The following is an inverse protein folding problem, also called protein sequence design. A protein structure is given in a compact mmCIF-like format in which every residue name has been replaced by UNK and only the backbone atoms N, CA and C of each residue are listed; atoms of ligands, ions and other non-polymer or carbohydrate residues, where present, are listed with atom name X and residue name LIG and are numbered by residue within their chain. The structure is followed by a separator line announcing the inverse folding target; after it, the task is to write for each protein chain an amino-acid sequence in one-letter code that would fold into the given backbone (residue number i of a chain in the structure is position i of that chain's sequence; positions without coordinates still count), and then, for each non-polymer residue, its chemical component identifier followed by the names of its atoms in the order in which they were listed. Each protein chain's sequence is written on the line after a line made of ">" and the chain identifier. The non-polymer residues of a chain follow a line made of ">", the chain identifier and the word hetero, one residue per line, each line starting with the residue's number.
data_IF_029027959426
#
_entry.id   IF_029027959426
#
_cell.length_a   1.000
_cell.length_b   1.000
_cell.length_c   1.000
_cell.angle_alpha   90.00
_cell.angle_beta   90.00
_cell.angle_gamma   90.00
#
_symmetry.space_group_name_H-M   'P 1'
#
loop_
_entity.id
_entity.type
_entity.pdbx_description
1 polymer ?
#
# COMPACT_ATOMS: atom_id res chain seq x y z
N UNK A 1 4.29 -22.89 -3.02
CA UNK A 1 4.77 -21.77 -3.23
C UNK A 1 6.16 -21.77 -4.19
N UNK A 2 7.36 -21.88 -3.17
CA UNK A 2 8.83 -22.40 -4.42
C UNK A 2 8.58 -23.18 -5.45
N UNK A 3 8.20 -24.04 -5.19
CA UNK A 3 8.45 -25.38 -6.75
C UNK A 3 7.34 -24.12 -8.10
N UNK A 4 6.61 -23.44 -7.57
CA UNK A 4 5.37 -22.86 -8.32
C UNK A 4 6.08 -21.56 -9.21
N UNK A 5 7.27 -21.06 -8.26
CA UNK A 5 8.03 -19.75 -8.32
C UNK A 5 8.97 -20.89 -9.33
N UNK A 6 8.99 -21.27 -9.35
CA UNK A 6 11.13 -21.86 -10.14
C UNK A 6 9.70 -22.49 -11.15
N UNK A 7 8.67 -23.18 -11.29
CA UNK A 7 8.26 -23.39 -12.69
C UNK A 7 7.96 -22.16 -13.04
N UNK A 8 7.51 -21.30 -12.55
CA UNK A 8 7.03 -20.13 -14.18
C UNK A 8 8.40 -19.60 -14.46
N UNK A 9 9.80 -19.29 -13.41
CA UNK A 9 10.57 -19.05 -13.84
C UNK A 9 11.60 -19.63 -14.99
N UNK A 10 10.71 -21.10 -14.93
CA UNK A 10 11.70 -22.12 -15.98
C UNK A 10 10.67 -21.62 -17.86
N UNK A 11 9.40 -21.17 -16.72
CA UNK A 11 8.45 -21.38 -18.49
C UNK A 11 8.75 -20.18 -19.71
N UNK A 12 8.28 -20.65 -20.57
CA UNK A 12 8.65 -19.28 -21.80
C UNK A 12 7.67 -18.15 -21.05
N UNK A 13 7.98 -16.67 -21.59
CA UNK A 13 7.38 -15.42 -21.82
C UNK A 13 6.60 -15.61 -23.23
N UNK A 14 5.36 -15.38 -22.49
CA UNK A 14 4.06 -15.53 -23.74
C UNK A 14 4.10 -14.23 -24.47
N UNK A 15 4.57 -14.80 -25.85
CA UNK A 15 4.95 -13.39 -26.87
C UNK A 15 6.36 -13.02 -26.79
N UNK A 16 7.07 -13.62 -26.18
CA UNK A 16 8.44 -13.53 -26.11
C UNK A 16 9.69 -13.35 -27.63
N UNK A 17 8.11 -13.53 -28.77
CA UNK A 17 9.18 -13.04 -30.00
C UNK A 17 8.32 -12.13 -30.90
N UNK A 18 7.53 -11.61 -29.99
CA UNK A 18 6.93 -10.13 -30.32
C UNK A 18 7.90 -9.33 -29.15
N UNK A 19 8.30 -9.66 -28.28
CA UNK A 19 9.32 -8.57 -27.61
C UNK A 19 10.49 -8.17 -27.96
N UNK A 20 10.98 -9.00 -29.11
CA UNK A 20 12.23 -9.36 -29.68
C UNK A 20 12.26 -7.69 -30.22
N UNK A 21 11.53 -7.35 -31.12
CA UNK A 21 11.68 -5.85 -31.42
C UNK A 21 12.39 -5.24 -30.24
N UNK A 22 13.58 -3.84 -30.72
CA UNK A 22 14.14 -3.85 -29.17
C UNK A 22 13.42 -2.97 -28.05
N UNK A 23 13.35 -4.04 -27.21
CA UNK A 23 12.86 -3.26 -25.93
C UNK A 23 12.93 -1.75 -25.55
N UNK A 24 14.24 -1.55 -25.71
CA UNK A 24 15.18 -0.02 -25.48
C UNK A 24 14.71 0.81 -26.26
N UNK A 25 14.26 0.32 -27.98
CA UNK A 25 13.63 1.56 -28.72
C UNK A 25 12.05 1.64 -28.19
N UNK A 26 11.24 0.66 -27.83
CA UNK A 26 10.36 0.49 -27.45
C UNK A 26 9.94 2.16 -25.97
N UNK A 27 11.05 1.60 -25.28
CA UNK A 27 10.95 2.21 -23.66
C UNK A 27 11.75 3.79 -23.81
N UNK A 28 12.21 4.23 -24.91
CA UNK A 28 12.72 5.22 -25.35
C UNK A 28 11.74 5.84 -25.73
N UNK A 29 11.13 5.62 -27.07
CA UNK A 29 9.85 6.54 -27.66
C UNK A 29 8.65 6.49 -26.50
N UNK A 30 8.46 5.62 -25.54
CA UNK A 30 7.19 5.51 -24.40
C UNK A 30 8.11 7.18 -23.66
N UNK A 31 9.39 7.17 -23.31
CA UNK A 31 9.55 8.30 -22.54
C UNK A 31 9.65 9.75 -22.89
N UNK A 32 9.80 9.44 -24.68
CA UNK A 32 9.81 11.08 -25.93
C UNK A 32 8.66 11.37 -25.29
N UNK A 33 7.65 10.03 -26.01
CA UNK A 33 6.33 10.83 -26.15
C UNK A 33 5.42 10.92 -24.78
N UNK A 34 6.10 10.70 -23.54
CA UNK A 34 5.00 11.84 -22.55
C UNK A 34 6.30 12.35 -21.30
N UNK A 35 7.37 12.94 -22.05
CA UNK A 35 8.32 13.78 -21.67
C UNK A 35 8.53 12.89 -20.48
N UNK A 36 9.04 12.08 -20.12
CA UNK A 36 9.46 11.11 -18.79
C UNK A 36 10.98 10.83 -19.01
N UNK A 37 11.95 11.13 -18.23
CA UNK A 37 13.16 10.94 -18.34
C UNK A 37 13.25 9.51 -16.64
N UNK A 38 13.54 8.30 -17.26
CA UNK A 38 13.62 6.90 -15.93
C UNK A 38 15.06 7.41 -15.98
N UNK A 39 15.53 6.99 -14.33
CA UNK A 39 16.10 6.69 -14.03
C UNK A 39 17.16 5.01 -14.62
N UNK A 40 18.62 4.74 -14.85
CA UNK A 40 19.10 3.86 -15.13
C UNK A 40 18.57 2.44 -14.23
N UNK A 41 18.11 2.57 -12.96
CA UNK A 41 17.76 1.21 -12.60
C UNK A 41 16.40 1.40 -12.88
N UNK A 42 15.12 2.32 -13.18
CA UNK A 42 13.93 2.44 -13.11
C UNK A 42 14.28 1.82 -14.81
N UNK A 43 14.98 2.11 -15.74
CA UNK A 43 14.53 1.24 -17.18
C UNK A 43 14.98 0.16 -16.96
N UNK A 44 16.26 -0.71 -16.16
CA UNK A 44 16.18 -2.08 -15.63
C UNK A 44 15.18 -2.67 -15.07
N UNK A 45 14.50 -2.22 -14.62
CA UNK A 45 13.22 -2.26 -13.86
C UNK A 45 12.12 -2.66 -15.02
N UNK A 46 11.96 -1.53 -15.63
CA UNK A 46 10.85 -1.68 -17.00
C UNK A 46 10.85 -3.20 -17.89
N UNK A 47 12.41 -2.85 -18.21
CA UNK A 47 13.01 -3.92 -19.24
C UNK A 47 12.90 -5.15 -18.23
N UNK A 48 13.13 -5.37 -17.11
CA UNK A 48 13.30 -6.45 -16.65
C UNK A 48 11.92 -7.48 -15.95
N UNK A 49 10.71 -6.57 -16.39
CA UNK A 49 9.56 -7.11 -16.52
C UNK A 49 8.79 -7.62 -18.01
N UNK A 50 9.53 -7.31 -18.76
CA UNK A 50 9.55 -7.87 -20.14
C UNK A 50 10.17 -8.90 -20.96
N UNK A 51 11.28 -9.28 -19.67
CA UNK A 51 12.64 -9.91 -20.37
C UNK A 51 12.55 -11.12 -19.46
N UNK A 52 11.66 -11.29 -17.89
CA UNK A 52 11.77 -12.17 -17.30
C UNK A 52 10.35 -12.85 -16.99
N UNK A 53 9.91 -14.06 -16.86
CA UNK A 53 8.44 -14.63 -16.68
C UNK A 53 8.18 -14.12 -14.91
N UNK A 54 9.05 -13.84 -13.56
CA UNK A 54 8.98 -13.38 -12.89
C UNK A 54 10.00 -12.44 -12.92
N UNK A 55 9.22 -10.93 -11.84
CA UNK A 55 10.91 -10.04 -11.58
C UNK A 55 10.23 -9.13 -10.35
N UNK A 56 10.71 -8.74 -9.50
CA UNK A 56 10.89 -7.92 -8.26
C UNK A 56 11.14 -6.57 -9.03
N UNK A 57 10.83 -5.29 -7.78
CA UNK A 57 11.44 -4.08 -7.55
C UNK A 57 10.86 -3.88 -6.78
N UNK A 58 11.88 -3.55 -6.27
CA UNK A 58 11.94 -3.45 -4.51
C UNK A 58 12.46 -1.65 -4.48
N UNK A 59 12.51 -1.15 -3.54
CA UNK A 59 12.76 0.70 -3.14
C UNK A 59 11.82 1.68 -2.01
N UNK A 60 12.51 2.20 -1.54
CA UNK A 60 11.66 3.18 -0.65
C UNK A 60 10.47 3.93 -1.17
N UNK A 61 9.74 5.02 0.04
CA UNK A 61 9.19 5.10 -0.71
C UNK A 61 9.32 6.41 -1.08
N UNK A 62 9.08 7.06 -2.21
CA UNK A 62 9.22 8.26 -3.71
C UNK A 62 10.17 7.67 -4.39
N UNK A 63 10.34 6.42 -4.98
CA UNK A 63 11.80 6.20 -5.56
C UNK A 63 11.07 5.66 -6.97
N UNK A 64 10.00 6.33 -7.45
CA UNK A 64 9.24 6.14 -8.78
C UNK A 64 8.58 4.95 -8.76
N UNK A 65 7.90 3.95 -8.32
CA UNK A 65 7.47 2.85 -7.78
C UNK A 65 6.22 2.66 -8.83
N UNK A 66 5.23 3.71 -8.77
CA UNK A 66 4.56 4.17 -9.64
C UNK A 66 4.55 4.38 -10.99
N UNK A 67 5.66 5.39 -11.19
CA UNK A 67 5.73 5.68 -12.43
C UNK A 67 6.19 4.77 -13.44
N UNK A 68 7.07 3.61 -12.82
CA UNK A 68 7.29 2.06 -13.43
C UNK A 68 6.30 0.99 -13.54
N UNK A 69 5.12 1.30 -13.06
CA UNK A 69 3.71 0.24 -13.21
C UNK A 69 3.21 1.33 -14.01
N UNK A 70 2.99 2.53 -14.30
CA UNK A 70 2.68 2.83 -16.04
C UNK A 70 3.22 3.07 -17.06
N UNK A 71 4.41 2.76 -16.76
CA UNK A 71 5.67 2.63 -18.03
C UNK A 71 5.24 1.24 -18.27
N UNK A 72 5.77 0.22 -17.65
CA UNK A 72 5.27 -1.10 -17.99
C UNK A 72 3.72 -1.41 -18.42
N UNK A 73 2.70 -0.89 -18.20
CA UNK A 73 1.51 -1.00 -18.67
C UNK A 73 1.50 -0.25 -20.58
N UNK A 74 2.43 0.86 -20.83
CA UNK A 74 2.13 1.68 -21.51
C UNK A 74 3.01 0.76 -23.02
N UNK A 75 3.97 -0.06 -22.32
CA UNK A 75 4.68 -0.60 -23.33
C UNK A 75 3.80 -2.08 -23.27
N UNK A 76 2.90 -2.77 -22.67
CA UNK A 76 2.41 -3.86 -22.83
C UNK A 76 1.23 -3.50 -23.67
N UNK A 77 0.75 -2.36 -23.53
CA UNK A 77 -0.54 -1.95 -24.62
C UNK A 77 0.56 -1.76 -26.02
N UNK A 78 1.64 -0.98 -25.68
CA UNK A 78 2.10 -0.64 -27.37
C UNK A 78 2.66 -2.12 -27.99
N UNK A 79 3.37 -2.96 -27.37
CA UNK A 79 3.86 -4.98 -27.56
C UNK A 79 2.39 -5.05 -28.30
N UNK A 80 1.45 -5.54 -27.21
CA UNK A 80 0.58 -6.92 -27.35
C UNK A 80 -0.86 -5.78 -28.51
N UNK A 81 -1.02 -4.50 -28.13
CA UNK A 81 -1.84 -4.11 -28.72
C UNK A 81 -3.42 -4.84 -28.13
N UNK A 82 -4.15 -5.19 -28.94
CA UNK A 82 -5.47 -5.62 -28.58
C UNK A 82 -5.23 -6.90 -27.43
N UNK A 83 -4.19 -7.52 -27.68
CA UNK A 83 -3.95 -8.59 -26.69
C UNK A 83 -3.39 -8.23 -25.45
N UNK A 84 -2.82 -7.36 -25.20
CA UNK A 84 -2.96 -6.71 -23.79
C UNK A 84 -3.88 -6.71 -22.63
N UNK A 85 -3.75 -7.29 -21.64
CA UNK A 85 -5.28 -7.97 -20.30
C UNK A 85 -4.24 -7.93 -19.68
N UNK A 86 -3.48 -6.34 -18.92
CA UNK A 86 -2.82 -6.67 -17.97
C UNK A 86 -3.83 -6.36 -16.53
N UNK A 87 -3.64 -7.05 -15.34
CA UNK A 87 -4.38 -7.29 -14.09
C UNK A 87 -3.35 -6.90 -12.95
N UNK A 88 -3.79 -5.79 -12.38
CA UNK A 88 -3.27 -5.07 -11.08
C UNK A 88 -3.97 -5.76 -9.97
N UNK A 89 -2.87 -5.73 -8.98
CA UNK A 89 -3.51 -6.32 -8.11
C UNK A 89 -2.89 -5.27 -6.65
N UNK A 90 -3.14 -5.64 -5.48
CA UNK A 90 -2.45 -4.92 -4.17
C UNK A 90 -3.09 -5.66 -2.81
N UNK A 91 -2.72 -6.03 -1.78
CA UNK A 91 -3.44 -7.01 -0.49
C UNK A 91 -4.54 -5.88 -0.12
N UNK A 92 -4.68 -5.22 0.03
CA UNK A 92 -5.94 -4.17 0.56
C UNK A 92 -6.38 -3.31 -0.31
N UNK A 93 -7.40 -2.73 0.15
CA UNK A 93 -8.24 -2.52 -0.77
C UNK A 93 -8.29 -0.89 -1.16
N UNK A 94 -7.49 -0.19 -0.15
CA UNK A 94 -6.91 1.41 -0.02
C UNK A 94 -5.74 1.02 -0.92
N UNK A 95 -4.83 0.36 -0.79
CA UNK A 95 -3.69 0.06 -1.95
C UNK A 95 -4.34 -0.17 -3.75
N UNK A 96 -5.07 -0.81 -3.52
CA UNK A 96 -5.68 -1.02 -5.14
C UNK A 96 -6.54 0.01 -5.30
N UNK A 97 -7.71 0.49 -4.90
CA UNK A 97 -7.97 2.17 -5.15
C UNK A 97 -6.98 2.58 -5.37
N UNK A 98 -5.51 2.89 -4.85
CA UNK A 98 -4.67 3.95 -4.93
C UNK A 98 -4.22 3.78 -5.94
N UNK A 99 -3.77 2.46 -6.73
CA UNK A 99 -2.97 1.98 -7.55
C UNK A 99 -3.76 2.32 -9.03
N UNK A 100 -5.16 2.10 -8.84
CA UNK A 100 -6.00 2.58 -9.92
C UNK A 100 -5.93 4.12 -10.27
N UNK A 101 -6.18 4.66 -8.91
CA UNK A 101 -6.26 5.84 -8.79
C UNK A 101 -4.67 6.91 -9.63
N UNK A 102 -4.12 6.36 -9.38
CA UNK A 102 -2.42 6.57 -10.29
C UNK A 102 -2.09 6.05 -10.99
N UNK A 103 -2.30 4.51 -11.40
CA UNK A 103 -2.34 4.40 -12.93
C UNK A 103 -3.13 4.19 -13.78
N UNK A 104 -4.39 4.90 -13.56
CA UNK A 104 -5.47 5.12 -14.56
C UNK A 104 -6.24 3.26 -14.97
N UNK A 105 -5.65 2.68 -14.56
CA UNK A 105 -5.79 0.83 -15.15
C UNK A 105 -6.83 0.62 -13.55
N UNK A 106 -7.69 -0.41 -14.15
CA UNK A 106 -8.60 -1.01 -13.26
C UNK A 106 -7.53 -2.03 -12.01
N UNK A 107 -8.04 -2.15 -10.91
CA UNK A 107 -7.02 -2.70 -9.98
C UNK A 107 -7.84 -3.22 -9.30
N UNK A 108 -7.47 -4.46 -8.31
CA UNK A 108 -8.40 -4.96 -7.34
C UNK A 108 -7.72 -5.61 -6.56
N UNK A 109 -7.87 -6.57 -5.04
CA UNK A 109 -7.49 -6.90 -4.21
C UNK A 109 -7.00 -8.27 -4.53
N UNK A 110 -5.81 -8.86 -4.13
CA UNK A 110 -5.34 -10.39 -4.53
C UNK A 110 -5.97 -11.09 -3.76
N UNK A 111 -6.97 -10.86 -2.85
CA UNK A 111 -8.43 -11.37 -2.17
C UNK A 111 -9.20 -11.99 -3.08
N UNK A 112 -9.33 -11.00 -3.90
CA UNK A 112 -10.83 -10.68 -5.07
C UNK A 112 -10.62 -11.49 -6.02
N UNK A 113 -9.03 -11.26 -6.58
CA UNK A 113 -8.60 -11.88 -8.20
C UNK A 113 -8.61 -13.13 -7.35
N UNK A 114 -8.15 -13.79 -6.76
CA UNK A 114 -8.03 -15.03 -6.32
C UNK A 114 -9.07 -16.39 -5.78
N UNK A 115 -10.29 -15.55 -5.55
CA UNK A 115 -11.59 -15.86 -5.02
C UNK A 115 -11.86 -16.29 -3.40
N UNK A 116 -10.51 -15.61 -2.70
CA UNK A 116 -10.47 -15.91 -1.43
C UNK A 116 -11.54 -15.02 -0.28
N UNK A 117 -12.62 -16.52 0.03
CA UNK A 117 -13.34 -15.37 1.00
C UNK A 117 -13.62 -15.35 2.22
N UNK A 118 -12.33 -15.79 3.29
CA UNK A 118 -12.79 -16.56 4.77
C UNK A 118 -11.67 -17.37 5.01
N UNK A 119 -11.81 -17.05 6.35
CA UNK A 119 -10.66 -17.62 7.13
C UNK A 119 -10.42 -18.88 7.31
N UNK A 120 -11.20 -19.49 6.63
CA UNK A 120 -11.14 -21.21 6.41
C UNK A 120 -10.21 -21.78 4.89
N UNK A 121 -10.17 -20.78 4.08
CA UNK A 121 -9.34 -21.12 2.59
C UNK A 121 -10.37 -21.97 1.98
N UNK A 122 -11.42 -22.23 2.34
CA UNK A 122 -12.42 -23.56 1.78
C UNK A 122 -12.94 -22.47 0.15
N UNK A 123 -13.29 -21.62 -0.11
CA UNK A 123 -13.56 -20.95 -1.36
C UNK A 123 -12.68 -20.24 -2.12
N UNK A 124 -11.72 -20.64 -2.36
CA UNK A 124 -10.79 -20.20 -3.53
C UNK A 124 -11.71 -20.91 -4.76
N UNK A 125 -11.66 -20.25 -5.47
CA UNK A 125 -12.64 -20.12 -7.25
C UNK A 125 -11.45 -20.95 -8.00
N UNK A 126 -11.65 -22.30 -9.00
CA UNK A 126 -10.95 -22.97 -9.37
C UNK A 126 -10.19 -22.13 -10.59
N UNK A 127 -10.75 -20.81 -11.04
CA UNK A 127 -10.54 -20.52 -12.05
C UNK A 127 -8.94 -20.17 -11.77
N UNK A 128 -8.34 -19.80 -13.41
CA UNK A 128 -6.91 -19.77 -13.36
C UNK A 128 -6.70 -18.43 -13.83
N UNK A 129 -5.35 -17.53 -13.65
CA UNK A 129 -5.34 -16.33 -13.96
C UNK A 129 -4.14 -16.67 -14.92
N UNK A 130 -4.71 -15.81 -16.29
CA UNK A 130 -4.41 -15.51 -18.11
C UNK A 130 -4.66 -13.98 -18.18
N UNK A 131 -3.86 -13.21 -17.20
CA UNK A 131 -3.61 -12.19 -18.17
C UNK A 131 -2.01 -11.46 -19.14
N UNK A 132 -1.97 -11.02 -19.54
CA UNK A 132 -0.40 -10.72 -20.22
C UNK A 132 0.43 -10.42 -19.47
N UNK A 133 0.00 -9.22 -18.18
CA UNK A 133 1.07 -9.72 -16.84
C UNK A 133 0.27 -9.40 -15.84
N UNK A 134 0.54 -9.67 -14.58
CA UNK A 134 0.44 -9.11 -13.48
C UNK A 134 1.41 -8.40 -12.98
N UNK A 135 0.77 -7.53 -12.28
CA UNK A 135 1.25 -6.32 -11.34
C UNK A 135 0.74 -6.43 -10.06
N UNK A 136 1.38 -6.76 -9.21
CA UNK A 136 1.17 -6.86 -7.76
C UNK A 136 1.96 -6.09 -7.10
N UNK A 137 1.19 -4.15 -6.34
CA UNK A 137 1.92 -3.31 -5.68
C UNK A 137 1.76 -3.56 -4.45
N UNK A 138 2.75 -3.50 -3.36
CA UNK A 138 2.60 -3.55 -1.62
C UNK A 138 3.06 -4.78 -1.58
N UNK A 139 3.87 -5.44 -1.99
CA UNK A 139 4.39 -6.94 -1.72
C UNK A 139 4.65 -7.15 -0.36
N UNK A 140 5.44 -6.43 0.50
CA UNK A 140 5.71 -6.19 1.26
C UNK A 140 4.26 -6.76 2.62
N UNK A 141 3.39 -6.38 2.33
CA UNK A 141 1.80 -6.81 3.21
C UNK A 141 1.57 -8.10 2.44
N UNK A 142 2.20 -8.88 1.77
CA UNK A 142 1.23 -10.46 1.23
C UNK A 142 1.87 -11.18 1.63
N UNK A 143 0.97 -11.63 2.92
CA UNK A 143 1.31 -13.21 3.08
C UNK A 143 1.69 -14.35 2.57
N UNK A 144 2.07 -15.09 2.72
CA UNK A 144 2.53 -16.44 2.15
C UNK A 144 1.71 -17.27 1.75
N UNK A 145 0.43 -17.34 2.45
CA UNK A 145 -0.60 -18.32 2.24
C UNK A 145 -1.29 -17.92 0.88
N UNK A 146 -1.90 -16.28 1.16
CA UNK A 146 -2.14 -14.99 0.00
C UNK A 146 -1.27 -15.56 -1.07
N UNK A 147 0.01 -15.48 -1.21
CA UNK A 147 0.70 -15.34 -2.05
C UNK A 147 0.80 -16.83 -3.21
N UNK A 148 1.06 -18.10 -1.86
CA UNK A 148 0.76 -19.30 -2.31
C UNK A 148 -0.49 -19.29 -3.14
N UNK A 149 -1.55 -19.22 -2.83
CA UNK A 149 -2.78 -19.44 -3.96
C UNK A 149 -2.47 -18.36 -4.73
N UNK A 150 -2.24 -17.30 -5.04
CA UNK A 150 -2.17 -16.10 -6.14
C UNK A 150 -0.97 -17.25 -6.95
N UNK A 151 0.09 -17.49 -6.91
CA UNK A 151 0.94 -18.32 -7.44
C UNK A 151 0.71 -19.29 -8.02
N UNK A 152 -0.07 -19.78 -7.42
CA UNK A 152 -0.75 -21.34 -8.28
C UNK A 152 -2.03 -21.33 -9.26
N UNK A 153 -2.66 -19.94 -8.97
CA UNK A 153 -3.45 -19.98 -10.12
C UNK A 153 -3.16 -19.47 -11.56
N UNK A 154 -1.65 -18.89 -11.69
CA UNK A 154 -0.82 -17.93 -12.80
C UNK A 154 -1.21 -18.79 -13.63
N UNK A 155 -1.30 -18.93 -14.75
CA UNK A 155 -1.03 -19.79 -16.49
C UNK A 155 0.32 -19.60 -16.94
N UNK A 156 1.40 -20.25 -17.28
CA UNK A 156 2.16 -20.25 -17.74
C UNK A 156 2.55 -19.26 -18.86
N UNK A 157 3.16 -18.58 -19.01
CA UNK A 157 3.20 -17.67 -20.17
C UNK A 157 2.78 -16.15 -19.86
N UNK A 158 2.26 -16.25 -18.53
CA UNK A 158 1.85 -14.97 -17.68
C UNK A 158 3.25 -13.75 -17.15
N UNK A 159 3.65 -13.25 -17.28
CA UNK A 159 4.29 -12.34 -16.73
C UNK A 159 3.94 -11.85 -15.21
N UNK A 160 4.79 -11.84 -14.49
CA UNK A 160 4.48 -11.48 -12.78
C UNK A 160 5.70 -10.91 -12.16
N UNK A 161 5.20 -9.30 -12.57
CA UNK A 161 5.90 -8.41 -11.30
C UNK A 161 5.34 -7.96 -10.10
N UNK A 162 6.16 -7.96 -9.09
CA UNK A 162 6.53 -8.02 -7.84
C UNK A 162 6.39 -6.62 -7.48
N UNK A 163 6.17 -6.22 -7.15
CA UNK A 163 6.58 -4.44 -6.57
C UNK A 163 6.32 -4.24 -5.13
N UNK A 164 7.11 -3.37 -4.48
CA UNK A 164 7.09 -3.38 -2.88
C UNK A 164 8.59 -2.65 -2.30
N UNK A 165 8.54 -2.52 -1.22
CA UNK A 165 9.49 -2.24 -0.29
C UNK A 165 9.95 -2.66 0.22
N UNK A 166 11.31 -3.59 0.78
CA UNK A 166 11.69 -4.86 1.28
C UNK A 166 12.05 -4.22 2.57
N UNK A 167 12.26 -2.82 2.66
CA UNK A 167 12.27 -2.15 4.32
C UNK A 167 11.23 -1.90 5.03
N UNK A 168 9.52 -2.14 4.49
CA UNK A 168 8.45 -1.80 5.50
C UNK A 168 8.47 -2.91 5.85
N UNK A 169 7.39 -2.94 7.03
CA UNK A 169 7.05 -4.01 7.70
C UNK A 169 6.53 -5.10 7.04
N UNK A 170 6.69 -6.31 7.29
CA UNK A 170 5.76 -7.39 6.87
C UNK A 170 4.46 -7.61 6.44
N UNK A 171 4.34 -8.59 6.42
CA UNK A 171 2.70 -8.89 6.88
C UNK A 171 2.20 -9.12 8.00
N UNK A 172 0.94 -9.21 8.19
CA UNK A 172 0.38 -9.56 9.53
C UNK A 172 0.82 -11.27 9.72
N UNK A 173 0.21 -11.64 8.47
CA UNK A 173 -0.23 -13.05 8.23
C UNK A 173 1.19 -13.38 8.25
N UNK A 174 1.35 -14.77 8.21
CA UNK A 174 3.24 -15.63 8.63
C UNK A 174 3.52 -15.90 7.21
N UNK A 175 4.95 -15.67 7.02
CA UNK A 175 5.77 -15.14 6.18
C UNK A 175 6.32 -13.58 5.49
N UNK A 176 7.43 -13.67 5.04
CA UNK A 176 8.42 -12.68 4.49
C UNK A 176 8.17 -12.76 2.93
N UNK A 177 7.34 -12.60 2.63
CA UNK A 177 7.59 -13.35 0.41
C UNK A 177 8.47 -12.26 0.36
N UNK A 178 8.45 -11.19 0.44
CA UNK A 178 9.37 -10.16 -0.83
C UNK A 178 10.30 -10.71 -0.49
N UNK A 179 10.71 -10.58 1.51
CA UNK A 179 12.40 -10.42 1.40
C UNK A 179 12.69 -11.75 1.29
N UNK A 180 12.25 -13.03 1.30
CA UNK A 180 12.47 -13.72 1.54
C UNK A 180 13.00 -14.57 0.35
N UNK A 181 12.04 -13.59 -1.22
CA UNK A 181 12.52 -14.13 -2.51
C UNK A 181 13.33 -13.32 -3.37
N UNK A 182 13.75 -12.03 -2.18
CA UNK A 182 14.88 -11.25 -3.29
C UNK A 182 16.32 -12.08 -2.22
N UNK A 183 16.01 -12.84 -0.91
CA UNK A 183 17.28 -13.18 0.13
C UNK A 183 17.73 -14.37 -1.01
N UNK A 184 16.45 -15.31 -1.78
CA UNK A 184 16.93 -16.39 -2.21
C UNK A 184 17.90 -16.43 -3.39
N UNK A 185 17.75 -14.62 -4.01
CA UNK A 185 18.87 -14.57 -5.80
C UNK A 185 18.24 -15.16 -6.84
N UNK A 186 16.98 -15.78 -6.36
CA UNK A 186 16.58 -16.40 -7.46
C UNK A 186 15.78 -16.12 -8.57
N UNK A 187 15.47 -14.98 -8.29
CA UNK A 187 14.23 -13.94 -8.96
C UNK A 187 14.77 -12.63 -9.17
N UNK A 188 14.98 -12.20 -10.51
CA UNK A 188 15.68 -10.50 -10.84
C UNK A 188 14.75 -9.87 -10.14
N UNK A 189 15.98 -9.22 -9.60
CA UNK A 189 15.32 -8.36 -8.43
C UNK A 189 15.96 -7.09 -8.52
N UNK A 190 15.32 -5.87 -9.02
CA UNK A 190 15.82 -4.64 -9.15
C UNK A 190 15.47 -3.36 -7.93
N UNK A 191 16.45 -3.09 -7.51
CA UNK A 191 16.49 -2.18 -6.01
C UNK A 191 16.88 -0.70 -6.94
N UNK A 192 15.62 0.42 -6.53
CA UNK A 192 15.46 1.57 -6.80
C UNK A 192 16.18 2.72 -5.73
N UNK A 193 17.57 2.90 -5.83
CA UNK A 193 17.77 3.63 -5.07
C UNK A 193 17.51 5.49 -4.67
N UNK A 194 17.18 5.95 -5.81
CA UNK A 194 17.02 7.03 -6.23
C UNK A 194 15.50 7.82 -5.65
N UNK A 195 15.62 8.38 -4.60
CA UNK A 195 14.20 9.68 -3.98
C UNK A 195 13.96 10.84 -5.05
N UNK A 196 12.77 10.66 -5.40
CA UNK A 196 12.31 11.69 -6.43
C UNK A 196 11.35 12.43 -5.75
N UNK A 197 10.48 12.25 -4.61
CA UNK A 197 9.21 13.19 -3.73
C UNK A 197 9.78 13.94 -3.01
N UNK A 198 10.79 13.37 -2.30
CA UNK A 198 11.08 14.78 -0.97
C UNK A 198 12.07 15.77 -1.47
N UNK A 199 11.11 16.82 -1.08
CA UNK A 199 11.84 18.07 -1.29
C UNK A 199 13.02 18.52 0.01
N UNK A 200 14.30 18.54 -0.64
CA UNK A 200 15.40 18.29 0.67
C UNK A 200 16.68 17.10 0.10
N UNK A 201 15.98 16.07 -0.70
CA UNK A 201 17.00 14.42 -1.54
C UNK A 201 17.41 13.86 0.38
N UNK A 202 18.20 13.66 -0.14
CA UNK A 202 19.58 12.80 0.77
C UNK A 202 19.45 13.59 2.34
N UNK A 203 19.39 14.73 2.11
CA UNK A 203 19.94 15.51 3.11
C UNK A 203 18.44 16.11 4.58
N UNK A 204 17.26 15.33 4.10
CA UNK A 204 15.92 15.14 4.99
C UNK A 204 15.94 14.51 6.15
N UNK A 205 16.03 14.63 7.31
CA UNK A 205 16.20 14.41 8.28
C UNK A 205 15.04 12.83 8.51
N UNK A 206 13.84 12.97 8.20
CA UNK A 206 13.30 12.18 7.74
C UNK A 206 13.99 10.92 7.25
N UNK A 207 14.22 11.13 5.78
CA UNK A 207 15.10 9.65 5.07
C UNK A 207 16.31 9.14 5.73
N UNK A 208 17.08 10.08 6.33
CA UNK A 208 18.23 9.85 7.33
C UNK A 208 17.91 9.12 7.77
N UNK A 209 16.86 9.48 9.37
CA UNK A 209 16.82 8.49 10.17
C UNK A 209 15.97 7.30 9.86
N UNK A 210 15.30 7.14 9.00
CA UNK A 210 14.15 6.06 8.20
C UNK A 210 15.46 4.95 8.26
N UNK A 211 16.13 5.16 7.13
CA UNK A 211 17.92 4.43 6.88
C UNK A 211 18.45 3.88 8.34
N UNK A 212 18.47 4.81 8.68
CA UNK A 212 19.11 4.69 10.22
C UNK A 212 18.86 3.65 11.21
N UNK A 213 17.02 3.44 11.20
CA UNK A 213 15.85 2.74 11.99
C UNK A 213 16.57 1.57 11.70
N UNK A 214 16.69 1.47 9.76
CA UNK A 214 16.38 0.37 9.40
C UNK A 214 17.38 -0.37 9.11
N UNK A 215 18.73 -0.19 9.31
CA UNK A 215 20.47 -0.70 9.69
C UNK A 215 20.30 -0.63 11.40
N UNK A 216 19.32 -0.44 12.31
CA UNK A 216 19.51 -0.72 13.39
C UNK A 216 20.00 0.29 14.55
N UNK A 217 20.06 1.44 13.88
CA UNK A 217 20.98 2.66 14.47
C UNK A 217 19.85 3.02 15.48
N UNK A 218 20.58 3.75 16.48
CA UNK A 218 20.16 3.75 17.82
C UNK A 218 19.76 5.68 17.65
N UNK A 219 20.97 6.46 17.45
CA UNK A 219 21.06 7.55 16.83
C UNK A 219 20.89 8.14 16.06
N UNK A 220 19.70 9.08 16.18
CA UNK A 220 18.91 9.41 14.98
C UNK A 220 19.10 11.19 15.51
N UNK A 221 19.37 11.95 13.96
CA UNK A 221 19.29 13.19 13.83
C UNK A 221 17.78 13.76 14.10
N UNK A 222 17.86 14.59 15.37
CA UNK A 222 16.86 15.88 15.72
C UNK A 222 16.70 16.84 14.58
N UNK A 223 15.96 17.22 14.70
CA UNK A 223 15.12 18.84 14.45
C UNK A 223 14.39 19.40 14.12
N UNK A 224 13.62 20.23 13.88
CA UNK A 224 12.46 20.28 14.09
C UNK A 224 11.38 19.75 12.66
N UNK A 225 12.13 18.96 11.84
CA UNK A 225 11.31 17.92 10.72
C UNK A 225 11.21 16.31 11.33
N UNK A 226 12.07 16.43 12.39
CA UNK A 226 12.04 15.07 12.91
C UNK A 226 12.61 15.19 14.80
N UNK A 227 11.05 15.12 15.33
CA UNK A 227 11.69 15.09 17.02
C UNK A 227 11.55 13.92 17.87
N UNK A 228 12.14 14.02 19.06
CA UNK A 228 11.40 13.11 20.19
C UNK A 228 11.34 14.03 21.29
N UNK A 229 10.20 13.62 22.10
CA UNK A 229 10.04 14.06 23.25
C UNK A 229 9.59 12.74 23.75
N UNK A 230 10.12 12.44 25.55
CA UNK A 230 9.75 11.85 26.12
C UNK A 230 8.95 12.74 27.30
N UNK A 231 8.20 11.83 27.61
CA UNK A 231 6.71 11.96 28.50
C UNK A 231 6.55 10.52 29.56
N UNK A 232 7.13 10.65 30.37
CA UNK A 232 7.01 9.89 31.59
C UNK A 232 5.30 9.55 31.73
N UNK A 233 4.78 10.14 32.51
CA UNK A 233 3.08 10.18 32.53
C UNK A 233 2.22 9.99 31.79
N UNK A 234 1.57 8.89 31.84
CA UNK A 234 0.90 8.76 30.70
C UNK A 234 -1.06 9.92 30.37
N UNK A 235 -1.09 10.38 31.46
CA UNK A 235 -2.32 11.20 31.27
C UNK A 235 -1.62 13.11 30.51
N UNK A 236 -0.35 12.89 30.94
CA UNK A 236 0.67 14.45 30.19
C UNK A 236 0.73 13.98 29.36
N UNK A 237 0.98 12.62 28.70
CA UNK A 237 1.29 12.48 27.56
C UNK A 237 -0.14 12.80 26.53
N UNK A 238 -1.29 12.07 26.75
CA UNK A 238 -2.37 11.81 26.33
C UNK A 238 -3.03 13.27 25.94
N UNK A 239 -2.61 14.36 27.02
CA UNK A 239 -3.11 15.85 26.68
C UNK A 239 -1.81 16.31 26.26
N UNK A 240 -0.88 16.12 26.14
CA UNK A 240 -0.09 16.62 24.79
C UNK A 240 0.10 16.35 23.43
N UNK A 241 -1.18 15.24 23.03
CA UNK A 241 -0.77 14.75 21.70
C UNK A 241 -1.87 15.19 21.73
N UNK A 242 -2.87 15.09 22.29
CA UNK A 242 -3.88 15.87 21.87
C UNK A 242 -4.22 17.35 21.20
N UNK A 243 -3.41 18.06 22.36
CA UNK A 243 -3.34 19.88 22.16
C UNK A 243 -2.39 19.51 20.75
N UNK A 244 -1.25 19.13 20.59
CA UNK A 244 -0.36 19.00 18.99
C UNK A 244 -1.17 18.30 18.06
N UNK A 245 -2.07 17.66 18.13
CA UNK A 245 -2.63 17.13 17.41
C UNK A 245 -3.78 18.22 16.72
N UNK A 246 -4.78 18.19 17.76
CA UNK A 246 -5.67 20.01 17.20
C UNK A 246 -4.93 20.91 16.65
N UNK A 247 -4.08 21.38 17.09
CA UNK A 247 -3.17 22.45 16.40
C UNK A 247 -2.95 22.31 14.98
N UNK A 248 -1.63 21.53 14.85
CA UNK A 248 -1.80 21.07 13.84
C UNK A 248 -2.86 20.97 12.62
N UNK A 249 -3.89 20.10 13.04
CA UNK A 249 -5.23 20.30 12.25
C UNK A 249 -5.65 21.45 11.97
N UNK A 250 -5.45 22.48 13.40
CA UNK A 250 -6.38 23.69 13.05
C UNK A 250 -5.60 25.00 12.10
N UNK A 251 -4.40 24.21 12.50
CA UNK A 251 -2.97 24.98 10.94
C UNK A 251 -3.39 24.39 9.90
N UNK A 252 -3.33 22.91 9.48
CA UNK A 252 -3.33 22.59 8.18
C UNK A 252 -4.64 21.96 7.36
N UNK A 253 -5.16 21.49 8.15
CA UNK A 253 -6.27 20.80 7.93
C UNK A 253 -6.00 19.40 8.23
N UNK A 254 -7.64 18.72 8.91
CA UNK A 254 -7.87 17.21 8.91
C UNK A 254 -6.92 16.27 8.21
N UNK A 255 -6.57 16.22 6.68
CA UNK A 255 -5.67 15.73 5.84
C UNK A 255 -4.72 15.67 5.86
N UNK A 256 -4.42 16.64 6.94
CA UNK A 256 -2.69 16.60 6.90
C UNK A 256 -1.75 16.08 7.62
N UNK A 257 -2.07 15.30 8.77
CA UNK A 257 -1.76 14.89 10.57
C UNK A 257 -2.64 13.77 10.70
N UNK A 258 -1.80 12.68 11.15
CA UNK A 258 -2.07 11.38 11.37
C UNK A 258 -1.42 11.17 12.61
N UNK A 259 -2.19 10.75 14.10
CA UNK A 259 -1.92 9.93 15.25
C UNK A 259 -1.64 8.90 15.12
N UNK A 260 -0.37 7.89 15.38
CA UNK A 260 -0.11 6.42 15.10
C UNK A 260 0.60 6.26 16.68
N UNK A 261 -0.81 5.44 17.22
CA UNK A 261 -0.57 4.94 18.31
C UNK A 261 -0.41 3.68 18.57
N UNK A 262 0.28 2.25 19.48
CA UNK A 262 0.56 0.73 19.36
C UNK A 262 -0.80 0.21 19.87
N UNK A 263 -1.65 0.84 20.34
CA UNK A 263 -2.65 0.31 21.20
C UNK A 263 -4.01 0.83 20.84
N UNK A 264 -5.21 -0.22 20.88
CA UNK A 264 -6.33 0.03 20.39
C UNK A 264 -7.32 0.45 21.26
N UNK A 265 -7.33 0.31 22.58
CA UNK A 265 -8.26 0.13 23.60
C UNK A 265 -7.37 0.32 24.91
N UNK A 266 -8.13 1.35 26.04
CA UNK A 266 -7.42 1.27 27.29
C UNK A 266 -6.71 0.26 28.51
N UNK A 267 -7.26 -0.78 28.21
CA UNK A 267 -6.87 -2.13 28.85
C UNK A 267 -5.42 -2.27 29.05
N UNK A 268 -4.24 -1.39 28.64
CA UNK A 268 -3.08 -1.46 28.99
C UNK A 268 -2.29 -0.25 29.44
N UNK A 269 -2.85 0.79 28.62
CA UNK A 269 -2.57 2.33 28.87
C UNK A 269 -3.73 3.30 28.18
N UNK A 270 -3.41 4.34 28.68
CA UNK A 270 -4.19 5.41 28.51
C UNK A 270 -3.41 6.13 27.18
N UNK A 271 -2.77 5.99 26.59
CA UNK A 271 -2.46 6.18 24.85
C UNK A 271 -2.82 5.38 24.53
N UNK A 272 -4.11 5.16 23.61
CA UNK A 272 -4.46 4.63 22.89
C UNK A 272 -5.35 4.99 21.52
N UNK A 273 -6.10 4.56 20.93
CA UNK A 273 -6.76 4.92 20.20
C UNK A 273 -7.88 5.34 20.62
N UNK A 274 -8.88 4.44 21.44
CA UNK A 274 -10.55 5.08 21.78
C UNK A 274 -9.99 6.44 22.83
N UNK A 275 -9.40 6.06 23.91
CA UNK A 275 -9.06 7.55 24.52
C UNK A 275 -8.57 8.74 23.72
N UNK A 276 -7.70 8.58 22.98
CA UNK A 276 -7.05 9.94 22.38
C UNK A 276 -8.54 10.44 21.08
N UNK A 277 -8.97 9.66 20.47
CA UNK A 277 -10.67 9.99 19.52
C UNK A 277 -11.30 10.60 20.56
N UNK A 278 -11.66 10.16 21.48
CA UNK A 278 -12.39 10.78 22.28
C UNK A 278 -11.85 11.88 22.72
N UNK A 279 -11.43 12.31 23.25
CA UNK A 279 -10.38 13.67 23.67
C UNK A 279 -10.49 14.28 22.60
N UNK A 280 -10.06 13.84 21.18
CA UNK A 280 -9.72 14.55 20.38
C UNK A 280 -10.98 15.61 19.71
N UNK A 281 -11.96 14.66 19.68
CA UNK A 281 -13.13 14.62 19.26
C UNK A 281 -14.01 16.13 20.15
N UNK A 282 -14.09 15.89 21.59
CA UNK A 282 -14.29 16.60 22.40
C UNK A 282 -13.63 18.36 21.80
N UNK A 283 -12.27 17.78 21.73
CA UNK A 283 -11.53 19.23 21.34
C UNK A 283 -12.17 19.98 20.39
N UNK A 284 -12.37 19.26 19.20
CA UNK A 284 -12.49 19.47 17.18
C UNK A 284 -14.09 19.70 17.41
N UNK A 285 -15.06 18.71 17.91
CA UNK A 285 -16.32 18.58 17.32
C UNK A 285 -17.00 18.76 18.50
N UNK A 286 -17.03 19.09 19.66
CA UNK A 286 -18.24 18.62 21.19
C UNK A 286 -19.54 18.61 20.41
N UNK A 287 -19.97 17.42 21.03
CA UNK A 287 -21.44 17.20 20.85
C UNK A 287 -21.97 18.37 21.65
N UNK A 288 -23.14 18.95 20.81
CA UNK A 288 -23.69 19.51 21.75
C UNK A 288 -24.97 19.58 22.02
N UNK A 289 -25.50 20.26 23.33
CA UNK A 289 -27.39 19.63 23.50
C UNK A 289 -28.23 19.71 22.89
N UNK A 290 -28.75 18.40 22.51
CA UNK A 290 -29.82 18.07 21.47
C UNK A 290 -29.63 17.54 20.69
N UNK A 291 -28.15 17.42 20.18
CA UNK A 291 -27.63 16.85 18.85
C UNK A 291 -28.17 15.53 18.81
N UNK A 292 -28.29 15.42 17.95
CA UNK A 292 -28.68 13.72 17.39
C UNK A 292 -27.21 13.03 17.48
N UNK A 293 -27.31 11.69 17.70
CA UNK A 293 -26.11 11.30 18.16
C UNK A 293 -26.53 9.30 17.51
N UNK A 294 -25.16 8.81 17.56
CA UNK A 294 -25.24 7.09 17.52
C UNK A 294 -24.37 7.10 18.43
N UNK A 295 -24.57 5.70 19.47
CA UNK A 295 -23.52 5.42 20.43
C UNK A 295 -23.15 3.96 19.89
N UNK A 296 -22.21 3.37 19.75
CA UNK A 296 -21.76 1.98 19.99
C UNK A 296 -20.86 1.86 20.74
N UNK A 297 -20.38 -0.12 20.60
CA UNK A 297 -19.48 -0.28 21.19
C UNK A 297 -18.10 0.49 21.11
N UNK A 298 -17.93 1.61 20.17
CA UNK A 298 -16.45 2.25 19.90
C UNK A 298 -16.71 3.64 19.84
N UNK A 299 -17.90 4.29 20.02
CA UNK A 299 -17.75 5.38 20.61
C UNK A 299 -18.79 6.08 20.11
N UNK A 300 -18.66 7.62 20.54
CA UNK A 300 -20.17 8.22 19.74
C UNK A 300 -19.82 9.16 18.66
N UNK A 301 -20.92 8.86 17.60
CA UNK A 301 -20.57 9.78 16.36
C UNK A 301 -21.63 10.55 16.20
N UNK A 302 -21.67 11.57 15.74
CA UNK A 302 -22.51 13.13 15.42
C UNK A 302 -21.66 13.83 13.91
N UNK A 303 -22.93 14.48 13.63
CA UNK A 303 -22.56 15.22 12.75
C UNK A 303 -21.33 15.84 12.65
N UNK A 304 -20.44 15.78 11.71
CA UNK A 304 -19.23 16.73 11.17
C UNK A 304 -17.83 15.57 11.84
N UNK A 305 -18.02 14.67 12.06
CA UNK A 305 -17.32 13.52 12.76
C UNK A 305 -16.27 12.63 11.75
N UNK A 306 -15.05 12.42 11.43
CA UNK A 306 -14.10 12.17 10.81
C UNK A 306 -14.26 10.36 11.27
N UNK A 307 -14.74 9.63 10.62
CA UNK A 307 -14.80 7.84 10.42
C UNK A 307 -14.05 7.61 9.35
N UNK A 308 -13.85 6.48 10.15
CA UNK A 308 -12.94 5.47 9.29
C UNK A 308 -14.14 3.90 9.34
N UNK A 309 -14.10 3.44 7.72
CA UNK A 309 -15.18 1.95 7.49
C UNK A 309 -13.75 1.04 8.13
N UNK A 310 -14.59 -0.04 8.94
CA UNK A 310 -13.70 -1.10 9.53
C UNK A 310 -13.89 -2.64 8.80
N UNK A 311 -15.00 -2.43 7.53
CA UNK A 311 -15.39 -3.37 6.93
C UNK A 311 -15.50 -3.10 5.30
N UNK A 312 -15.89 -4.30 4.55
CA UNK A 312 -15.46 -3.66 3.29
C UNK A 312 -17.68 -3.99 3.43
N UNK A 313 -17.48 -2.89 2.98
CA UNK A 313 -19.32 -3.01 2.29
C UNK A 313 -19.56 -2.49 0.63
N UNK A 314 -20.77 -2.81 0.16
CA UNK A 314 -21.12 -2.66 -1.62
C UNK A 314 -20.43 -1.10 -1.97
N UNK A 315 -20.20 -0.40 -1.49
CA UNK A 315 -19.45 0.80 -2.31
C UNK A 315 -18.56 1.38 -1.46
N UNK A 316 -18.24 0.85 -0.37
CA UNK A 316 -17.12 1.14 0.84
C UNK A 316 -16.22 0.46 1.28
N UNK A 317 -14.74 0.33 1.20
CA UNK A 317 -14.15 -0.84 1.47
C UNK A 317 -13.37 -0.53 2.82
N UNK A 318 -12.80 -1.25 3.64
CA UNK A 318 -12.10 -1.27 4.67
C UNK A 318 -11.01 -0.01 5.07
N UNK A 319 -10.74 1.04 5.44
CA UNK A 319 -9.96 2.01 5.94
C UNK A 319 -10.42 3.37 4.87
N UNK A 320 -11.76 3.42 4.45
CA UNK A 320 -12.18 4.58 3.43
C UNK A 320 -12.64 5.76 4.92
N UNK A 321 -11.96 6.67 4.40
CA UNK A 321 -12.34 7.34 5.11
C UNK A 321 -13.37 8.68 4.52
N UNK A 322 -14.36 9.11 5.92
CA UNK A 322 -15.83 9.78 5.65
C UNK A 322 -15.77 10.49 6.63
N UNK A 323 -16.84 11.96 5.97
CA UNK A 323 -17.06 12.65 7.56
C UNK A 323 -18.86 12.11 7.82
N UNK A 324 -19.16 12.19 9.14
CA UNK A 324 -20.50 12.09 9.13
C UNK A 324 -21.58 13.06 8.43
N UNK A 325 -22.50 13.17 7.76
CA UNK A 325 -23.27 14.09 7.22
C UNK A 325 -24.26 14.56 8.16
N UNK A 326 -24.84 13.37 8.44
CA UNK A 326 -26.16 13.84 9.45
C UNK A 326 -26.60 12.02 10.28
N UNK A 327 -26.86 12.20 11.47
CA UNK A 327 -27.67 11.31 12.32
C UNK A 327 -29.25 11.63 12.90
N UNK A 328 -29.30 10.60 11.58
CA UNK A 328 -31.26 10.24 11.34
C UNK A 328 -31.45 9.82 12.78
N UNK A 329 -32.29 9.98 13.85
CA UNK A 329 -33.30 8.58 14.94
C UNK A 329 -33.84 8.05 13.60
N UNK A 330 -33.96 6.75 13.35
CA UNK A 330 -34.97 5.74 12.36
C UNK A 330 -35.61 5.29 14.16
N UNK A 331 -37.13 5.58 14.12
CA UNK A 331 -38.11 4.89 15.27
C UNK A 331 -37.49 3.73 15.38
N UNK A 332 -36.96 2.88 16.04
CA UNK A 332 -36.72 1.56 16.63
C UNK A 332 -36.16 0.57 16.78
N UNK A 333 -34.84 1.60 16.11
CA UNK A 333 -33.11 0.89 15.96
C UNK A 333 -33.20 1.57 17.72
N UNK A 334 -32.98 0.69 18.98
CA UNK A 334 -31.85 0.72 19.75
C UNK A 334 -31.13 0.03 19.09
N UNK A 335 -29.88 0.09 18.82
CA UNK A 335 -28.51 -0.83 18.71
C UNK A 335 -27.39 -1.05 20.02
#
# INVERSE_FOLDING_TARGET
>A
MAAQIVHLLRSPVRYADKVRLSLHEVLSQYMEQNDIKLAPKQEEAVLSAFTHPVSIVTGGPGTGKTTLVKAILAMDKFILGEASNPLLLAPTGRAARRLFETSGHPASTVHSAIGYRGDDGKDVDASTLNPSVIIVDEVSMLDQTVAAILISKIEVGTRLVLVGDADQLPSVGAGNVLAELIASDVVPTTRLETIFRQSGGEENPIVINAKKINEGQTELAYSDRFMKKQIADSEKMVQYLCRSYVATVKAYGLDSVILLVPYRSAKTTKVCTEELNRRVQEMLNPLKEGEPYLRNSTGIYHTGDLVMHLKNSYDVQNGDIGVVECVTKQPGMDI
#
